data_IF_603263358269
#
_entry.id   IF_603263358269
#
_cell.length_a   1.000
_cell.length_b   1.000
_cell.length_c   1.000
_cell.angle_alpha   90.00
_cell.angle_beta   90.00
_cell.angle_gamma   90.00
#
_symmetry.space_group_name_H-M   'P 1'
#
loop_
_entity.id
_entity.type
_entity.pdbx_description
1 polymer ?
#
# COMPACT_ATOMS: atom_id res chain seq x y z
N UNK A 1 1.80 -16.74 5.89
CA UNK A 1 2.88 -15.72 5.65
C UNK A 1 2.14 -14.23 5.93
N UNK A 2 2.02 -13.74 6.84
CA UNK A 2 1.31 -12.52 7.18
C UNK A 2 1.96 -11.61 5.94
N UNK A 3 1.08 -10.66 5.31
CA UNK A 3 1.71 -9.65 5.00
C UNK A 3 0.72 -8.39 5.53
N UNK A 4 1.95 -7.65 5.07
CA UNK A 4 1.98 -6.05 5.76
C UNK A 4 0.44 -5.49 6.07
N UNK A 5 -0.57 -5.41 5.53
CA UNK A 5 -1.83 -4.93 5.24
C UNK A 5 -2.55 -5.75 6.74
N UNK A 6 -1.86 -7.24 6.92
CA UNK A 6 -2.35 -7.79 8.43
C UNK A 6 -1.65 -7.17 9.61
N UNK A 7 -0.27 -7.17 9.04
CA UNK A 7 0.36 -6.57 10.36
C UNK A 7 -0.10 -5.50 10.37
N UNK A 8 -0.64 -4.04 9.75
CA UNK A 8 -1.06 -2.91 10.13
C UNK A 8 -2.66 -2.93 10.45
N UNK A 9 -3.68 -3.70 9.70
CA UNK A 9 -4.89 -4.19 10.97
C UNK A 9 -4.99 -4.47 11.97
N UNK A 10 -4.19 -5.20 12.62
CA UNK A 10 -3.87 -5.21 13.92
C UNK A 10 -3.81 -4.29 14.74
N UNK A 11 -3.26 -3.08 14.34
CA UNK A 11 -2.78 -1.70 15.15
C UNK A 11 -3.71 -0.68 14.88
N UNK A 12 -4.13 -1.41 13.90
CA UNK A 12 -5.35 0.26 13.31
C UNK A 12 -6.01 -0.06 12.24
N UNK A 13 -6.69 0.44 12.19
CA UNK A 13 -8.15 0.55 11.54
C UNK A 13 -8.02 0.70 9.64
N UNK A 14 -7.48 -0.23 9.21
CA UNK A 14 -7.08 -0.43 7.43
C UNK A 14 -7.81 -0.07 6.98
N UNK A 15 -8.03 0.86 6.11
CA UNK A 15 -9.20 0.94 4.74
C UNK A 15 -7.94 1.65 3.49
N UNK A 16 -8.62 0.56 2.33
CA UNK A 16 -7.62 0.60 1.41
C UNK A 16 -8.87 0.75 0.20
N UNK A 17 -8.47 1.81 -0.07
CA UNK A 17 -10.01 2.44 -1.43
C UNK A 17 -9.09 3.25 -2.91
N UNK A 18 -9.84 3.00 -3.74
CA UNK A 18 -9.25 4.37 -5.00
C UNK A 18 -9.71 5.81 -4.03
N UNK A 19 -8.65 6.75 -4.25
CA UNK A 19 -8.81 8.54 -3.91
C UNK A 19 -8.17 9.10 -5.47
N UNK A 20 -9.21 9.94 -5.73
CA UNK A 20 -8.56 10.88 -6.79
C UNK A 20 -9.31 11.98 -6.41
N UNK A 21 -8.52 13.43 -6.20
CA UNK A 21 -9.40 14.55 -5.87
C UNK A 21 -10.39 15.03 -7.56
N UNK A 22 -10.81 16.24 -7.21
CA UNK A 22 -11.56 16.78 -8.40
C UNK A 22 -10.81 17.84 -9.03
N UNK A 23 -9.25 17.33 -8.87
CA UNK A 23 -7.95 17.91 -9.77
C UNK A 23 -7.31 17.27 -10.53
N UNK A 24 -7.84 15.87 -10.06
CA UNK A 24 -6.70 14.37 -10.74
C UNK A 24 -5.65 14.19 -9.98
N UNK A 25 -5.38 14.95 -8.28
CA UNK A 25 -4.21 15.05 -7.43
C UNK A 25 -4.97 13.25 -6.77
N UNK A 26 -3.52 12.83 -6.59
CA UNK A 26 -3.19 11.22 -5.76
C UNK A 26 -2.79 11.58 -4.77
N UNK A 27 -3.30 10.97 -3.14
CA UNK A 27 -2.25 10.78 -2.23
C UNK A 27 -1.68 9.16 -1.90
N UNK A 28 -0.55 8.88 -1.68
CA UNK A 28 -0.41 7.36 -1.51
C UNK A 28 -1.17 6.64 -0.51
N UNK A 29 -1.27 7.33 1.25
CA UNK A 29 -1.73 7.24 1.98
C UNK A 29 -1.79 8.03 3.30
N UNK A 30 -2.78 7.97 4.36
CA UNK A 30 -2.49 8.82 5.68
C UNK A 30 -2.52 7.78 6.78
N UNK A 31 -1.72 8.03 7.68
CA UNK A 31 -2.57 7.33 8.79
C UNK A 31 -3.07 8.92 10.11
N UNK A 32 -4.04 8.24 10.93
CA UNK A 32 -4.76 9.81 11.44
C UNK A 32 -5.34 8.77 12.87
N UNK A 33 -5.52 9.60 13.69
CA UNK A 33 -6.10 9.11 15.50
C UNK A 33 -7.39 10.05 15.10
N UNK A 34 -8.31 9.09 15.39
CA UNK A 34 -9.92 9.48 15.37
C UNK A 34 -10.55 8.75 16.53
N UNK A 35 -11.41 9.28 17.72
CA UNK A 35 -11.95 9.13 18.54
C UNK A 35 -11.55 7.53 19.07
N UNK A 36 -10.67 7.70 19.51
CA UNK A 36 -9.72 6.94 20.77
C UNK A 36 -8.93 5.55 19.41
N UNK A 37 -9.22 5.52 18.45
CA UNK A 37 -8.44 4.27 16.96
C UNK A 37 -7.60 5.64 16.16
N UNK A 38 -6.62 4.13 15.75
CA UNK A 38 -5.98 4.81 15.21
C UNK A 38 -6.38 4.16 13.65
N UNK A 39 -6.51 5.26 12.50
CA UNK A 39 -6.99 4.64 11.09
C UNK A 39 -5.84 4.99 9.97
N UNK A 40 -5.85 4.01 9.51
CA UNK A 40 -4.37 3.92 8.03
C UNK A 40 -5.54 4.05 6.51
N UNK A 41 -5.32 4.94 5.71
CA UNK A 41 -5.71 4.89 4.63
C UNK A 41 -4.19 4.49 3.82
N UNK A 42 -4.99 3.87 2.51
CA UNK A 42 -3.98 3.40 1.72
C UNK A 42 -4.55 3.64 0.47
N UNK A 43 -4.36 4.28 -0.78
CA UNK A 43 -4.87 4.44 -1.81
C UNK A 43 -4.45 3.77 -3.11
N UNK A 44 -5.75 2.94 -3.48
CA UNK A 44 -5.51 1.51 -4.31
C UNK A 44 -5.40 2.09 -5.62
N UNK A 45 -5.51 3.15 -5.60
CA UNK A 45 -5.16 3.49 -7.58
C UNK A 45 -3.69 3.58 -8.12
N UNK A 46 -2.39 3.36 -6.74
CA UNK A 46 -1.13 3.23 -7.14
C UNK A 46 -0.85 1.60 -6.99
N UNK A 47 0.19 1.31 -7.55
CA UNK A 47 0.03 -0.59 -7.76
C UNK A 47 0.29 -1.00 -6.35
N UNK A 48 0.17 -2.40 -6.29
CA UNK A 48 0.29 -3.27 -5.19
C UNK A 48 1.18 -2.99 -4.82
N UNK A 49 2.84 -2.71 -5.50
CA UNK A 49 4.26 -2.76 -4.87
C UNK A 49 4.15 -1.44 -3.98
N UNK A 50 3.69 -0.26 -4.78
CA UNK A 50 3.58 0.84 -4.04
C UNK A 50 2.71 1.09 -2.42
N UNK A 51 1.74 0.75 -2.93
CA UNK A 51 0.56 0.40 -1.51
C UNK A 51 1.16 -0.09 -0.46
N UNK A 52 1.96 -1.36 -0.53
CA UNK A 52 2.49 -2.21 0.12
C UNK A 52 3.91 -1.29 1.17
N UNK A 53 4.56 -0.45 0.42
CA UNK A 53 5.50 0.31 0.51
C UNK A 53 5.00 1.57 1.56
N UNK A 54 3.72 1.92 1.13
CA UNK A 54 3.07 3.05 1.86
C UNK A 54 2.70 2.16 3.01
N UNK A 55 2.04 1.16 3.33
CA UNK A 55 1.54 0.27 4.52
C UNK A 55 2.39 0.29 5.52
N UNK A 56 3.94 0.14 5.34
CA UNK A 56 5.35 0.19 5.83
C UNK A 56 5.28 1.17 6.13
N UNK A 57 5.64 2.27 5.79
CA UNK A 57 5.70 3.36 6.03
C UNK A 57 4.69 3.99 7.00
N UNK A 58 3.37 3.94 6.73
CA UNK A 58 2.44 4.59 8.10
C UNK A 58 2.64 3.66 9.47
N UNK A 59 3.28 2.32 8.95
CA UNK A 59 3.22 1.55 10.12
C UNK A 59 4.20 2.18 11.08
N UNK A 60 5.60 2.47 10.62
CA UNK A 60 6.71 3.30 11.29
C UNK A 60 5.70 4.50 12.13
N UNK A 61 4.84 5.32 11.34
CA UNK A 61 3.97 6.32 11.82
C UNK A 61 3.06 5.96 13.18
N UNK A 62 2.45 4.98 13.15
CA UNK A 62 1.87 4.17 14.34
C UNK A 62 2.63 3.16 15.53
N UNK A 63 3.65 3.04 14.96
CA UNK A 63 4.48 2.71 16.05
C UNK A 63 5.72 3.43 16.88
N UNK A 64 6.31 4.66 15.93
CA UNK A 64 7.12 5.13 16.73
C UNK A 64 6.78 7.15 16.55
N UNK A 65 5.56 7.62 16.30
CA UNK A 65 5.14 8.82 16.26
C UNK A 65 3.80 9.19 16.32
N UNK A 66 3.09 8.09 17.18
CA UNK A 66 2.08 8.29 17.75
C UNK A 66 1.18 9.31 18.66
N UNK A 67 2.41 9.80 19.17
CA UNK A 67 2.07 11.43 19.57
C UNK A 67 2.29 12.67 18.86
N UNK A 68 2.78 12.46 17.77
CA UNK A 68 2.46 13.24 16.21
C UNK A 68 1.13 12.84 15.71
N UNK A 69 0.49 11.89 15.72
CA UNK A 69 -0.64 11.53 15.42
C UNK A 69 -1.82 11.99 16.11
N UNK A 70 -1.84 11.98 17.74
CA UNK A 70 -2.48 11.97 18.53
C UNK A 70 -2.37 14.00 18.86
N UNK A 71 -1.49 14.59 18.46
CA UNK A 71 -1.62 15.82 18.41
C UNK A 71 -2.32 16.69 16.83
N UNK A 72 -3.24 17.38 17.15
CA UNK A 72 -3.46 18.37 15.84
C UNK A 72 -2.91 19.58 16.14
N UNK A 73 -2.20 19.56 14.71
CA UNK A 73 -1.75 20.96 14.23
C UNK A 73 -0.14 20.75 14.34
N UNK A 74 0.48 19.53 14.50
CA UNK A 74 1.46 19.32 14.47
C UNK A 74 2.34 19.33 12.82
N UNK A 75 3.41 20.16 12.38
CA UNK A 75 4.04 20.37 11.36
C UNK A 75 3.99 19.02 10.87
N UNK A 76 4.61 18.51 9.35
CA UNK A 76 5.41 17.43 9.24
C UNK A 76 6.65 17.55 9.58
N UNK A 77 6.92 16.74 10.48
CA UNK A 77 8.44 16.44 10.32
C UNK A 77 9.31 15.40 9.70
N UNK A 78 10.04 16.33 8.71
CA UNK A 78 10.50 16.07 7.32
C UNK A 78 11.65 14.87 7.73
N UNK A 79 12.71 15.09 9.29
CA UNK A 79 13.02 14.09 9.63
C UNK A 79 11.95 12.69 9.99
N UNK A 80 11.28 12.59 10.26
CA UNK A 80 10.10 11.83 10.62
C UNK A 80 9.85 10.88 9.20
N UNK A 81 9.37 11.91 8.44
CA UNK A 81 9.34 11.15 7.05
C UNK A 81 10.36 10.57 6.23
N UNK A 82 11.55 11.00 6.39
CA UNK A 82 12.66 10.50 5.92
C UNK A 82 12.81 8.79 6.78
N UNK A 83 12.82 8.86 8.13
CA UNK A 83 13.05 7.54 9.26
C UNK A 83 11.72 6.25 8.41
N UNK A 84 10.31 7.15 8.38
CA UNK A 84 9.77 6.32 7.75
C UNK A 84 9.93 5.61 6.83
N UNK A 85 10.31 6.44 5.47
CA UNK A 85 10.72 6.17 4.17
C UNK A 85 12.19 4.88 4.55
N UNK A 86 12.95 5.10 5.53
CA UNK A 86 13.95 4.16 5.69
C UNK A 86 13.62 3.03 6.11
N UNK A 87 12.59 2.83 7.33
CA UNK A 87 11.92 1.82 7.91
C UNK A 87 10.84 1.09 6.58
N UNK A 88 10.36 1.37 5.75
CA UNK A 88 9.40 1.06 5.04
C UNK A 88 10.70 0.03 4.26
N UNK A 89 11.89 0.62 3.54
CA UNK A 89 13.25 0.13 2.82
C UNK A 89 13.45 -1.22 3.65
N UNK A 90 14.06 -1.25 5.25
CA UNK A 90 14.65 -1.74 5.40
C UNK A 90 13.57 -2.93 5.82
N UNK A 91 12.41 -2.65 6.06
CA UNK A 91 11.76 -3.95 6.77
C UNK A 91 11.02 -4.50 5.67
N UNK A 92 10.03 -4.17 4.70
CA UNK A 92 10.50 -4.68 3.03
C UNK A 92 11.17 -5.47 2.23
N UNK A 93 12.17 -4.47 2.61
CA UNK A 93 13.81 -5.63 1.80
C UNK A 93 15.46 -4.95 2.55
N UNK A 94 15.12 -6.09 3.30
CA UNK A 94 16.28 -5.87 4.27
C UNK A 94 17.48 -6.35 3.75
N UNK A 95 18.68 -5.79 3.96
CA UNK A 95 19.87 -5.32 3.73
C UNK A 95 20.52 -6.83 2.95
N UNK A 96 20.53 -8.15 4.60
CA UNK A 96 21.44 -9.28 4.00
C UNK A 96 20.23 -9.68 3.06
N UNK A 97 19.04 -10.18 3.44
CA UNK A 97 18.01 -10.46 2.45
C UNK A 97 18.11 -9.52 0.27
N UNK A 98 18.26 -9.07 0.31
CA UNK A 98 18.68 -8.25 -0.56
C UNK A 98 20.30 -8.43 -1.11
N UNK A 99 20.96 -8.44 -0.51
CA UNK A 99 22.22 -8.67 -0.85
C UNK A 99 22.43 -10.45 -1.05
N UNK A 100 22.02 -11.40 -0.20
CA UNK A 100 21.81 -12.64 -0.16
C UNK A 100 21.09 -13.06 -1.86
N UNK A 101 20.08 -12.40 -2.44
CA UNK A 101 19.34 -12.47 -3.36
C UNK A 101 19.87 -12.22 -4.27
N UNK A 102 20.88 -10.72 -4.27
CA UNK A 102 21.40 -10.15 -5.40
C UNK A 102 22.83 -11.49 -6.31
N UNK A 103 23.61 -11.86 -5.01
CA UNK A 103 24.74 -12.47 -5.34
C UNK A 103 24.62 -13.75 -5.69
N UNK A 104 23.17 -14.53 -5.11
CA UNK A 104 23.28 -15.43 -5.28
C UNK A 104 22.71 -15.99 -6.68
N UNK A 105 21.50 -15.62 -7.09
CA UNK A 105 20.50 -15.69 -8.20
C UNK A 105 21.06 -14.64 -9.13
N UNK A 106 21.51 -13.62 -9.23
CA UNK A 106 21.67 -12.41 -10.38
C UNK A 106 23.24 -12.75 -11.16
N UNK A 107 23.04 -12.78 -12.30
CA UNK A 107 24.53 -12.74 -13.23
C UNK A 107 24.48 -11.54 -13.60
N UNK A 108 25.97 -10.62 -13.92
CA UNK A 108 26.16 -9.61 -14.36
C UNK A 108 26.51 -10.07 -15.88
N UNK A 109 25.91 -8.74 -16.83
CA UNK A 109 25.36 -7.58 -16.58
C UNK A 109 23.88 -7.28 -15.73
N UNK A 110 23.44 -6.28 -15.05
CA UNK A 110 22.42 -6.69 -14.68
C UNK A 110 20.95 -5.83 -15.57
N UNK A 111 20.22 -6.11 -15.66
CA UNK A 111 19.28 -6.13 -16.36
C UNK A 111 17.65 -5.89 -16.04
N UNK A 112 16.78 -5.10 -16.60
CA UNK A 112 15.25 -5.01 -16.47
C UNK A 112 14.86 -6.29 -15.36
N UNK A 113 15.13 -7.49 -16.38
CA UNK A 113 14.13 -8.82 -15.83
C UNK A 113 14.91 -9.14 -14.20
N UNK A 114 16.02 -8.75 -14.01
CA UNK A 114 16.88 -8.93 -12.40
C UNK A 114 15.72 -8.10 -12.11
N UNK A 115 15.35 -7.11 -11.94
CA UNK A 115 14.92 -6.16 -11.12
C UNK A 115 13.69 -6.78 -11.30
N UNK A 116 12.84 -7.39 -12.35
CA UNK A 116 11.43 -7.55 -11.83
C UNK A 116 11.54 -9.29 -11.29
N UNK A 117 12.71 -9.73 -11.13
CA UNK A 117 12.72 -10.97 -10.24
C UNK A 117 12.97 -10.53 -8.90
N UNK A 118 13.57 -9.44 -8.45
CA UNK A 118 14.01 -9.18 -6.95
C UNK A 118 13.08 -8.34 -6.63
N UNK A 119 11.90 -7.59 -7.41
CA UNK A 119 10.50 -7.13 -7.06
C UNK A 119 9.53 -8.30 -6.27
N UNK A 120 9.87 -9.37 -7.21
CA UNK A 120 8.40 -10.23 -6.94
C UNK A 120 8.96 -10.90 -5.70
N UNK A 121 10.20 -11.30 -5.62
CA UNK A 121 10.42 -11.91 -4.18
C UNK A 121 10.16 -11.25 -2.93
N UNK A 122 10.84 -9.69 -2.99
CA UNK A 122 10.24 -8.56 -1.76
C UNK A 122 8.72 -7.91 -1.73
N UNK A 123 8.36 -8.23 -2.70
CA UNK A 123 6.49 -7.74 -2.97
C UNK A 123 7.08 -6.34 -3.34
N UNK A 124 7.40 -5.92 -3.81
CA UNK A 124 7.66 -4.38 -4.00
C UNK A 124 7.45 -4.05 -5.26
N UNK A 125 7.31 -2.39 -5.70
CA UNK A 125 7.14 -1.92 -6.71
C UNK A 125 8.63 -1.92 -7.37
N UNK A 126 8.81 -1.70 -8.57
CA UNK A 126 9.98 -2.11 -9.57
C UNK A 126 10.96 -0.69 -9.32
N UNK A 127 10.24 0.43 -8.79
CA UNK A 127 10.95 1.77 -8.59
C UNK A 127 11.93 1.51 -7.40
N UNK A 128 10.89 0.66 -6.22
CA UNK A 128 11.03 1.05 -4.80
C UNK A 128 12.31 -0.26 -4.90
N UNK A 129 12.25 -1.27 -5.60
CA UNK A 129 13.46 -1.92 -5.68
C UNK A 129 14.78 -1.44 -6.26
N UNK A 130 14.35 -1.21 -7.68
CA UNK A 130 15.53 -0.70 -8.20
C UNK A 130 16.36 0.58 -6.97
N UNK A 131 15.65 1.16 -6.53
CA UNK A 131 15.92 2.46 -5.47
C UNK A 131 17.03 1.92 -4.33
N UNK A 132 16.21 1.01 -3.38
CA UNK A 132 17.04 0.10 -2.64
C UNK A 132 18.25 -0.53 -3.40
N UNK A 133 18.69 -0.98 -4.55
CA UNK A 133 19.88 -1.40 -4.83
C UNK A 133 20.51 -0.47 -5.08
N UNK A 134 20.57 0.54 -5.78
CA UNK A 134 21.22 1.62 -5.50
C UNK A 134 21.62 2.11 -4.39
N UNK A 135 20.54 2.43 -3.32
CA UNK A 135 20.97 2.64 -1.98
C UNK A 135 22.21 1.58 -1.07
N UNK A 136 21.78 0.41 -1.38
CA UNK A 136 22.87 -0.37 -1.36
C UNK A 136 24.13 -0.65 -2.11
N UNK A 137 24.41 -0.21 -2.74
CA UNK A 137 25.39 -0.03 -3.81
C UNK A 137 25.76 -0.96 -4.38
N UNK A 138 24.46 -1.58 -4.98
CA UNK A 138 25.24 -3.17 -5.94
C UNK A 138 24.57 -2.69 -7.34
N UNK A 139 24.46 -1.50 -7.80
CA UNK A 139 24.40 -1.01 -8.88
C UNK A 139 24.85 0.28 -8.99
N UNK A 140 25.77 0.70 -9.74
CA UNK A 140 26.44 1.82 -10.12
C UNK A 140 25.23 2.81 -10.51
N UNK A 141 25.24 4.17 -10.24
CA UNK A 141 24.92 5.25 -10.94
C UNK A 141 24.14 5.33 -12.31
N UNK A 142 25.28 4.79 -13.47
CA UNK A 142 25.29 4.53 -14.74
C UNK A 142 23.85 3.41 -15.23
N UNK A 143 24.32 2.51 -14.13
CA UNK A 143 22.68 1.23 -14.53
C UNK A 143 21.41 1.82 -13.59
N UNK A 144 21.51 2.36 -12.54
CA UNK A 144 20.24 3.15 -12.15
C UNK A 144 19.86 3.55 -13.01
N UNK A 145 20.33 4.75 -13.78
CA UNK A 145 19.67 5.24 -14.54
C UNK A 145 19.05 4.80 -15.68
N UNK A 146 19.90 3.81 -16.31
CA UNK A 146 19.46 3.36 -17.66
C UNK A 146 17.64 1.76 -17.19
N UNK A 147 18.02 1.44 -16.31
CA UNK A 147 17.18 0.98 -15.75
C UNK A 147 15.99 1.27 -15.27
N UNK A 148 16.41 2.56 -14.45
CA UNK A 148 14.61 3.55 -14.45
C UNK A 148 14.10 3.86 -15.75
N UNK A 149 14.60 3.67 -16.45
CA UNK A 149 13.75 4.67 -18.34
C UNK A 149 12.57 3.23 -18.30
N UNK A 150 12.54 1.72 -17.91
CA UNK A 150 11.25 1.28 -17.98
C UNK A 150 10.23 1.28 -17.69
N UNK A 151 10.68 2.10 -15.66
CA UNK A 151 9.77 2.52 -14.86
C UNK A 151 8.82 3.57 -15.56
N UNK A 152 8.87 4.38 -16.46
CA UNK A 152 8.35 5.05 -17.09
C UNK A 152 7.16 5.01 -17.73
N UNK A 153 5.85 5.59 -17.59
CA UNK A 153 4.69 5.40 -18.09
C UNK A 153 4.19 5.21 -19.60
N UNK A 154 5.55 5.90 -20.41
CA UNK A 154 5.67 5.66 -21.60
C UNK A 154 6.10 4.11 -22.32
N UNK A 155 6.39 3.64 -21.43
CA UNK A 155 7.01 2.11 -21.08
C UNK A 155 6.39 1.07 -20.70
N UNK A 156 5.01 1.33 -20.22
CA UNK A 156 4.55 0.79 -19.28
C UNK A 156 4.15 -0.85 -19.74
N UNK A 157 3.80 -0.66 -20.69
CA UNK A 157 3.33 -1.84 -21.75
C UNK A 157 5.12 -2.58 -21.99
N UNK A 158 5.91 -2.28 -21.76
CA UNK A 158 6.94 -3.02 -21.87
C UNK A 158 7.39 -3.85 -21.07
N UNK A 159 7.30 -3.12 -19.51
CA UNK A 159 7.26 -3.45 -17.94
C UNK A 159 6.27 -4.63 -18.10
N UNK A 160 5.32 -4.58 -18.71
CA UNK A 160 3.93 -5.71 -18.06
C UNK A 160 4.42 -6.92 -19.22
N UNK A 161 4.49 -6.88 -20.57
CA UNK A 161 5.56 -7.65 -21.54
C UNK A 161 6.26 -8.54 -20.91
N UNK A 162 7.65 -7.89 -19.95
CA UNK A 162 8.93 -8.62 -19.20
C UNK A 162 8.36 -9.28 -18.09
N UNK A 163 7.14 -8.66 -17.41
CA UNK A 163 7.01 -9.16 -16.09
C UNK A 163 6.18 -10.57 -16.36
N UNK A 164 5.46 -10.44 -17.45
CA UNK A 164 4.85 -12.08 -17.80
C UNK A 164 6.17 -12.87 -18.38
N UNK A 165 6.53 -12.34 -19.31
CA UNK A 165 7.88 -13.53 -19.77
C UNK A 165 8.58 -13.88 -18.38
N UNK A 166 8.91 -13.11 -17.63
CA UNK A 166 9.21 -13.70 -16.47
C UNK A 166 8.45 -14.38 -15.75
N UNK A 167 7.43 -14.88 -15.80
CA UNK A 167 6.30 -16.20 -15.06
C UNK A 167 5.65 -15.34 -14.31
N UNK A 168 5.52 -14.00 -14.04
CA UNK A 168 4.71 -13.44 -12.93
C UNK A 168 3.80 -12.63 -13.13
N UNK A 169 2.82 -12.62 -12.34
CA UNK A 169 0.86 -11.82 -12.27
C UNK A 169 1.62 -10.03 -12.33
N UNK A 170 0.76 -9.14 -13.08
CA UNK A 170 1.24 -7.85 -13.04
C UNK A 170 0.59 -7.03 -11.71
N UNK A 171 0.80 -7.81 -10.84
CA UNK A 171 -0.11 -7.15 -9.34
C UNK A 171 0.39 -5.91 -9.06
N UNK A 172 2.10 -6.25 -8.78
CA UNK A 172 2.63 -5.55 -8.54
C UNK A 172 2.87 -4.09 -9.02
N UNK A 173 2.24 -3.58 -9.99
CA UNK A 173 2.45 -3.05 -10.67
C UNK A 173 1.77 -2.30 -11.60
N UNK A 174 0.17 -3.02 -11.04
CA UNK A 174 -1.04 -2.19 -11.68
C UNK A 174 -2.19 -1.98 -10.46
N UNK A 175 -2.16 -0.81 -10.32
CA UNK A 175 -3.04 -0.47 -9.53
C UNK A 175 -4.30 -1.61 -9.06
N UNK A 176 -5.07 -1.52 -7.86
CA UNK A 176 -5.54 -2.93 -7.38
C UNK A 176 -6.98 -2.50 -7.42
N UNK A 177 -7.31 -1.14 -7.21
CA UNK A 177 -8.89 -0.58 -6.99
C UNK A 177 -9.72 -1.24 -6.06
N UNK A 178 -9.24 -1.88 -5.10
CA UNK A 178 -9.77 -2.51 -4.08
C UNK A 178 -10.84 -1.58 -2.99
N UNK A 179 -11.38 -2.35 -2.62
CA UNK A 179 -12.48 -1.18 -1.36
C UNK A 179 -12.55 -2.15 -0.40
N UNK A 180 -11.10 -2.30 0.64
CA UNK A 180 -11.58 -2.72 1.84
C UNK A 180 -11.78 -2.33 2.63
N UNK A 181 -12.49 -2.59 4.38
CA UNK A 181 -12.19 -2.22 5.56
C UNK A 181 -12.22 -3.53 6.37
N UNK A 182 -11.82 -3.02 7.57
CA UNK A 182 -11.16 -4.10 8.45
C UNK A 182 -12.89 -4.97 8.80
N UNK A 183 -12.48 -6.12 8.72
CA UNK A 183 -13.76 -7.63 8.85
C UNK A 183 -15.04 -6.91 10.08
N UNK A 184 -13.92 -6.76 11.37
CA UNK A 184 -14.24 -6.76 12.91
C UNK A 184 -15.29 -4.91 12.12
N UNK A 185 -14.81 -4.00 11.57
CA UNK A 185 -15.19 -2.93 11.39
C UNK A 185 -17.11 -3.38 10.55
N UNK A 186 -16.49 -4.09 9.65
CA UNK A 186 -18.06 -4.21 8.72
C UNK A 186 -19.20 -5.29 9.75
N UNK A 187 -18.57 -5.84 10.56
CA UNK A 187 -19.59 -6.33 11.82
C UNK A 187 -20.30 -5.40 12.52
N UNK A 188 -18.94 -4.17 13.13
CA UNK A 188 -19.44 -3.36 13.73
C UNK A 188 -20.87 -2.78 12.81
N UNK A 189 -20.49 -2.50 11.81
CA UNK A 189 -21.83 -1.56 11.28
C UNK A 189 -23.05 -2.76 11.07
N UNK A 190 -22.81 -3.90 10.81
CA UNK A 190 -24.11 -4.66 11.02
C UNK A 190 -25.00 -4.46 11.95
N UNK A 191 -24.14 -4.83 13.00
CA UNK A 191 -24.63 -4.84 14.24
C UNK A 191 -25.42 -3.53 14.95
N UNK A 192 -24.71 -2.32 14.63
CA UNK A 192 -25.15 -1.30 14.78
C UNK A 192 -26.49 -1.03 14.06
N UNK A 193 -26.87 -1.11 12.90
CA UNK A 193 -27.90 -1.13 12.34
C UNK A 193 -29.18 -2.45 13.11
N UNK A 194 -28.73 -3.43 12.83
CA UNK A 194 -29.51 -4.61 13.97
C UNK A 194 -30.25 -3.84 15.01
N UNK A 195 -29.24 -3.33 15.77
CA UNK A 195 -30.09 -2.83 16.96
C UNK A 195 -30.41 -1.58 16.89
N UNK A 196 -30.92 -0.74 15.93
CA UNK A 196 -31.38 0.42 15.70
C UNK A 196 -30.46 1.29 15.88
N UNK A 197 -29.19 1.52 16.42
CA UNK A 197 -28.32 2.28 16.76
C UNK A 197 -27.97 3.32 15.84
N UNK A 198 -28.50 2.89 13.91
CA UNK A 198 -28.34 3.65 12.60
C UNK A 198 -29.68 3.14 11.94
N UNK A 199 -30.20 4.54 11.28
CA UNK A 199 -30.92 4.34 10.31
C UNK A 199 -30.18 3.31 8.86
N UNK A 200 -31.62 2.82 8.33
CA UNK A 200 -30.85 2.43 7.17
C UNK A 200 -30.36 2.85 6.10
N UNK A 201 -30.74 4.66 5.80
CA UNK A 201 -30.24 5.59 4.98
C UNK A 201 -28.49 5.34 5.57
N UNK A 202 -28.23 5.65 6.54
CA UNK A 202 -26.74 5.56 7.24
C UNK A 202 -26.29 4.11 7.35
N UNK A 203 -26.99 2.83 7.39
CA UNK A 203 -26.04 1.25 7.14
C UNK A 203 -25.96 1.10 5.33
N UNK A 204 -27.16 2.51 4.62
CA UNK A 204 -26.94 2.09 2.83
C UNK A 204 -25.33 3.09 2.55
N UNK A 205 -25.37 4.15 3.31
CA UNK A 205 -24.16 5.21 2.77
C UNK A 205 -22.97 4.07 3.63
N UNK A 206 -22.95 3.78 4.68
CA UNK A 206 -21.95 2.88 5.03
C UNK A 206 -21.45 1.84 4.55
N UNK A 207 -22.40 0.73 4.12
CA UNK A 207 -22.43 -0.15 3.00
C UNK A 207 -21.70 0.45 1.21
N UNK A 208 -21.95 1.52 1.16
CA UNK A 208 -21.23 1.92 -0.16
C UNK A 208 -20.13 1.90 -0.15
N UNK A 209 -19.44 2.37 0.87
CA UNK A 209 -17.93 2.84 1.01
C UNK A 209 -17.17 1.57 0.13
N UNK A 210 -17.78 -0.27 0.71
CA UNK A 210 -17.08 -1.29 0.38
C UNK A 210 -17.82 -1.97 -0.41
N UNK A 211 -18.80 -0.71 -1.15
CA UNK A 211 -19.28 -1.13 -2.48
C UNK A 211 -20.17 -2.35 -2.40
N UNK A 212 -21.04 -2.94 -1.89
CA UNK A 212 -21.95 -3.38 -1.09
C UNK A 212 -23.14 -2.49 -0.89
N UNK A 213 -24.74 -2.90 -0.69
CA UNK A 213 -25.72 -2.34 -0.61
C UNK A 213 -26.77 -3.05 0.47
N UNK A 214 -27.39 -2.79 1.37
CA UNK A 214 -28.30 -3.57 2.51
C UNK A 214 -28.84 -4.66 1.48
N UNK A 215 -29.38 -4.69 0.36
CA UNK A 215 -30.11 -5.19 -0.13
C UNK A 215 -29.89 -6.84 -0.41
N UNK A 216 -27.96 -6.54 -1.04
CA UNK A 216 -27.23 -7.63 -1.37
C UNK A 216 -26.78 -8.12 0.32
N UNK A 217 -26.73 -7.66 1.26
CA UNK A 217 -26.72 -7.89 2.74
C UNK A 217 -27.87 -8.70 3.07
N UNK A 218 -29.31 -8.66 2.09
CA UNK A 218 -30.46 -9.14 2.75
C UNK A 218 -31.01 -8.39 3.86
N UNK A 219 -31.07 -7.15 3.84
CA UNK A 219 -31.72 -5.91 4.56
C UNK A 219 -32.80 -5.42 3.52
N UNK A 220 -33.81 -5.45 3.93
CA UNK A 220 -35.08 -4.90 2.97
C UNK A 220 -35.35 -3.05 3.77
N UNK A 221 -35.39 -2.47 3.20
CA UNK A 221 -35.56 -0.77 3.16
C UNK A 221 -37.28 -0.87 4.59
N UNK A 222 -36.82 -0.11 5.43
CA UNK A 222 -38.20 -0.10 5.84
C UNK A 222 -39.77 0.15 4.96
N UNK A 223 -40.93 -0.25 5.69
CA UNK A 223 -41.90 -0.19 5.47
C UNK A 223 -42.47 0.92 5.62
N UNK A 224 -42.61 1.89 4.89
CA UNK A 224 -43.21 3.43 4.72
C UNK A 224 -44.80 3.53 5.48
#
# INVERSE_FOLDING_TARGET
>A
MTDIFDIVDDVAILIRQPFEDGNGNKFSGFSTYIEGQFVVYLNTMFSLGHERFTAAHELYHLMFDKEGLMREGLMFDEYSETKANLFAAEFLMPEDGVKEFFYKRLTSPIEEKHIVRIQQHFKVSYSAMLRRLKELQLISEGEYEKLKEISKPEYAEQLKKLTIQEGYTLELILPSYKKTIPERFFEMIIDNYVQGRISYSKFSTFLSFVGKTPLEMGYEPPEV
#
